data_IF_287951104800
#
_entry.id   IF_287951104800
#
_cell.length_a   1.000
_cell.length_b   1.000
_cell.length_c   1.000
_cell.angle_alpha   90.00
_cell.angle_beta   90.00
_cell.angle_gamma   90.00
#
_symmetry.space_group_name_H-M   'P 1'
#
loop_
_entity.id
_entity.type
_entity.pdbx_description
1 polymer ?
#
# COMPACT_ATOMS: atom_id res chain seq x y z
N UNK A 1 -9.79 14.89 11.32
CA UNK A 1 -8.43 13.97 11.38
C UNK A 1 -7.64 14.35 10.01
N UNK A 2 -6.40 15.21 10.10
CA UNK A 2 -5.51 15.37 9.31
C UNK A 2 -4.55 14.54 8.47
N UNK A 3 -5.06 13.09 8.80
CA UNK A 3 -4.40 12.31 8.23
C UNK A 3 -4.57 11.67 6.93
N UNK A 4 -4.08 10.29 6.07
CA UNK A 4 -4.76 9.81 5.07
C UNK A 4 -4.80 8.47 5.50
N UNK A 5 -5.60 7.92 4.12
CA UNK A 5 -6.18 6.96 4.10
C UNK A 5 -5.50 5.95 2.94
N UNK A 6 -5.92 5.05 2.52
CA UNK A 6 -4.91 4.27 1.38
C UNK A 6 -5.71 2.78 1.15
N UNK A 7 -6.06 2.36 0.33
CA UNK A 7 -6.57 1.06 0.06
C UNK A 7 -5.52 -0.09 -0.66
N UNK A 8 -5.38 -0.86 0.08
CA UNK A 8 -4.29 -1.45 -0.67
C UNK A 8 -4.25 -2.88 -0.81
N UNK A 9 -3.64 -3.99 -1.69
CA UNK A 9 -3.32 -5.41 -1.54
C UNK A 9 -2.19 -5.47 -0.48
N UNK A 10 -2.36 -6.43 0.29
CA UNK A 10 -1.06 -7.16 1.06
C UNK A 10 -1.73 -8.50 1.00
N UNK A 11 -0.53 -9.56 0.84
CA UNK A 11 -0.77 -10.72 0.85
C UNK A 11 -1.38 -11.43 2.04
N UNK A 12 -1.25 -12.10 2.71
CA UNK A 12 -1.78 -12.94 3.88
C UNK A 12 -0.64 -12.63 5.02
N UNK A 13 -0.92 -11.85 6.21
CA UNK A 13 0.41 -11.47 7.28
C UNK A 13 0.71 -12.70 7.69
N UNK A 14 0.09 -14.22 8.08
CA UNK A 14 0.65 -14.84 8.60
C UNK A 14 1.52 -16.08 7.40
N UNK A 15 1.20 -15.51 5.96
CA UNK A 15 2.38 -16.22 4.70
C UNK A 15 3.36 -15.74 4.91
N UNK A 16 4.53 -16.52 4.22
CA UNK A 16 5.52 -16.71 3.92
C UNK A 16 6.11 -15.19 2.75
N UNK A 17 5.16 -14.38 2.01
CA UNK A 17 5.66 -13.81 1.36
C UNK A 17 5.40 -12.73 1.78
N UNK A 18 4.71 -12.54 3.20
CA UNK A 18 4.14 -10.90 4.03
C UNK A 18 5.56 -10.80 4.70
N UNK A 19 6.26 -12.09 5.14
CA UNK A 19 7.03 -11.95 6.02
C UNK A 19 8.50 -11.53 5.79
N UNK A 20 8.62 -12.02 4.34
CA UNK A 20 10.18 -11.94 3.75
C UNK A 20 9.91 -10.66 3.09
N UNK A 21 8.40 -10.09 2.85
CA UNK A 21 8.78 -8.42 2.20
C UNK A 21 8.72 -7.70 3.23
N UNK A 22 8.03 -7.45 4.60
CA UNK A 22 8.20 -7.15 5.62
C UNK A 22 9.26 -7.07 6.36
N UNK A 23 10.31 -8.39 6.39
CA UNK A 23 11.62 -8.07 6.94
C UNK A 23 12.81 -7.95 5.79
N UNK A 24 12.37 -7.76 4.19
CA UNK A 24 13.02 -7.13 3.29
C UNK A 24 12.82 -5.49 3.80
N UNK A 25 12.05 -4.66 3.85
CA UNK A 25 11.69 -3.72 4.51
C UNK A 25 11.71 -3.37 5.61
N UNK A 26 12.32 -4.31 6.05
CA UNK A 26 12.38 -4.28 7.92
C UNK A 26 11.57 -3.53 8.87
N UNK A 27 10.01 -3.38 8.96
CA UNK A 27 9.04 -3.15 9.52
C UNK A 27 7.63 -3.80 8.53
N UNK A 28 7.23 -4.47 9.78
CA UNK A 28 5.57 -5.07 9.60
C UNK A 28 4.69 -3.86 9.80
N UNK A 29 3.98 -3.77 8.57
CA UNK A 29 2.87 -2.53 8.80
C UNK A 29 1.60 -2.83 9.67
N UNK A 30 1.50 -4.32 10.06
CA UNK A 30 0.53 -4.46 10.85
C UNK A 30 0.32 -4.28 12.08
N UNK A 31 1.93 -5.16 12.80
CA UNK A 31 2.11 -4.45 14.20
C UNK A 31 3.14 -3.32 14.38
N UNK A 32 3.22 -2.47 13.28
CA UNK A 32 4.09 -1.41 13.42
C UNK A 32 5.79 -2.16 13.55
N UNK A 33 5.91 -3.44 14.12
CA UNK A 33 7.07 -3.63 15.00
C UNK A 33 8.78 -3.20 13.39
N UNK A 34 9.76 -3.25 13.93
CA UNK A 34 11.01 -3.08 13.38
C UNK A 34 10.92 -4.59 12.94
N UNK A 35 11.64 -5.10 11.87
CA UNK A 35 11.46 -6.55 12.11
C UNK A 35 13.21 -6.43 11.32
N UNK A 36 14.04 -7.53 11.47
CA UNK A 36 15.25 -7.44 11.19
C UNK A 36 15.10 -7.94 9.74
N UNK A 37 15.89 -6.82 8.52
CA UNK A 37 16.27 -7.38 7.42
C UNK A 37 17.01 -8.68 7.10
N UNK A 38 16.70 -9.71 6.21
CA UNK A 38 17.63 -10.62 5.93
C UNK A 38 18.40 -10.48 4.27
N UNK A 39 19.32 -8.93 4.62
CA UNK A 39 20.22 -8.95 3.21
C UNK A 39 20.80 -10.11 2.39
N UNK A 40 21.12 -9.53 1.83
CA UNK A 40 21.85 -10.10 0.19
C UNK A 40 23.63 -10.08 1.26
N UNK A 41 24.51 -10.99 0.77
CA UNK A 41 25.64 -10.52 1.49
C UNK A 41 26.78 -9.52 0.84
N UNK A 42 26.62 -8.86 -0.21
CA UNK A 42 27.00 -7.96 -1.24
C UNK A 42 26.30 -6.28 -0.53
N UNK A 43 24.80 -6.54 0.00
CA UNK A 43 24.45 -5.18 0.58
C UNK A 43 24.99 -5.01 1.91
N UNK A 44 25.43 -4.10 2.51
CA UNK A 44 25.56 -2.90 3.37
C UNK A 44 24.23 -2.88 4.35
N UNK A 45 23.95 -2.69 5.64
CA UNK A 45 22.77 -1.67 6.38
C UNK A 45 22.54 -0.32 6.18
N UNK A 46 23.41 0.71 5.62
CA UNK A 46 23.56 1.74 5.05
C UNK A 46 23.03 2.09 4.04
N UNK A 47 23.09 1.29 2.95
CA UNK A 47 22.88 1.64 1.82
C UNK A 47 21.54 0.24 1.51
N UNK A 48 21.25 -0.22 2.33
CA UNK A 48 19.50 -1.08 2.39
C UNK A 48 18.61 -0.13 2.93
N UNK A 49 19.50 0.95 4.19
CA UNK A 49 18.18 1.60 4.70
C UNK A 49 17.86 3.20 3.80
N UNK A 50 18.78 3.21 2.66
CA UNK A 50 18.77 4.66 1.73
C UNK A 50 17.55 3.86 0.63
N UNK A 51 18.20 2.72 0.00
CA UNK A 51 17.20 2.19 -0.74
C UNK A 51 15.78 1.83 -0.37
N UNK A 52 15.31 1.29 1.22
CA UNK A 52 13.98 1.29 1.08
C UNK A 52 13.53 2.33 2.16
N UNK A 53 13.65 3.30 2.43
CA UNK A 53 13.41 4.27 2.67
C UNK A 53 12.16 4.83 2.62
N UNK A 54 11.51 5.20 1.51
CA UNK A 54 10.43 5.26 1.29
C UNK A 54 9.40 4.31 1.12
N UNK A 55 9.60 3.13 0.56
CA UNK A 55 9.06 1.91 0.19
C UNK A 55 8.69 1.29 1.87
N UNK A 56 9.55 1.14 2.86
CA UNK A 56 9.34 1.05 4.43
C UNK A 56 8.34 1.84 5.25
N UNK A 57 7.91 3.25 4.62
CA UNK A 57 7.23 4.22 5.19
C UNK A 57 5.88 3.48 5.05
N UNK A 58 5.85 2.90 3.45
CA UNK A 58 4.06 2.64 3.32
C UNK A 58 4.37 1.27 3.39
N UNK A 59 5.11 0.25 4.23
CA UNK A 59 5.13 -1.08 3.98
C UNK A 59 4.77 -2.08 2.78
N UNK A 60 5.14 -3.01 3.23
CA UNK A 60 4.73 -4.31 2.20
C UNK A 60 3.70 -3.90 1.51
N UNK A 61 2.85 -3.45 0.43
CA UNK A 61 1.44 -3.68 -0.05
C UNK A 61 1.62 -3.23 -1.68
N UNK A 62 1.02 -3.39 -2.16
CA UNK A 62 0.43 -2.90 -3.77
C UNK A 62 -0.63 -1.95 -3.81
N UNK A 63 -0.64 -0.95 -4.41
CA UNK A 63 -1.63 -0.15 -4.08
C UNK A 63 -2.85 -0.03 -4.68
N UNK A 64 -4.36 -0.33 -4.54
CA UNK A 64 -5.42 -0.39 -5.21
C UNK A 64 -6.28 0.97 -5.13
N UNK A 65 -5.88 1.44 -4.06
CA UNK A 65 -6.08 3.20 -4.73
C UNK A 65 -5.15 3.63 -3.73
N UNK A 66 -4.96 4.44 -4.40
CA UNK A 66 -3.51 5.48 -3.61
C UNK A 66 -4.34 6.88 -2.26
N UNK A 67 -3.07 7.14 -1.75
CA UNK A 67 -3.22 7.95 -0.39
C UNK A 67 -4.49 9.08 -0.77
N UNK A 68 -5.26 9.05 0.10
CA UNK A 68 -6.16 9.96 0.14
C UNK A 68 -6.82 10.79 1.42
N UNK A 69 -6.96 12.20 1.34
CA UNK A 69 -7.58 12.69 2.72
C UNK A 69 -8.60 12.26 2.55
N UNK A 70 -9.83 12.35 4.36
CA UNK A 70 -10.94 12.03 4.23
C UNK A 70 -11.94 13.78 3.60
N UNK A 71 -13.08 13.15 2.78
CA UNK A 71 -13.68 14.73 2.71
C UNK A 71 -14.15 14.80 3.91
N UNK A 72 -14.68 15.84 3.81
CA UNK A 72 -15.72 16.74 4.63
C UNK A 72 -17.41 15.92 5.00
N UNK A 73 -17.25 15.68 5.96
CA UNK A 73 -18.75 14.66 5.96
C UNK A 73 -18.59 13.51 6.19
N UNK A 74 -17.55 12.81 6.19
CA UNK A 74 -16.95 11.43 6.19
C UNK A 74 -16.12 10.87 7.96
N UNK A 75 -16.91 10.01 8.53
CA UNK A 75 -15.68 9.75 9.54
C UNK A 75 -15.40 8.56 8.93
N UNK A 76 -14.02 7.96 9.70
CA UNK A 76 -12.94 6.76 9.97
C UNK A 76 -14.27 5.74 9.45
N UNK A 77 -15.65 5.60 10.53
CA UNK A 77 -16.26 4.30 10.59
C UNK A 77 -17.17 4.34 9.24
N UNK A 78 -17.24 5.15 8.51
CA UNK A 78 -18.09 5.18 7.38
C UNK A 78 -17.05 4.60 5.80
N UNK A 79 -15.71 4.97 5.84
CA UNK A 79 -14.97 4.37 5.15
C UNK A 79 -14.41 2.79 5.38
N UNK A 80 -14.83 2.17 6.79
CA UNK A 80 -14.17 1.03 6.85
C UNK A 80 -15.75 -0.21 6.84
N UNK A 81 -17.36 0.86 7.13
CA UNK A 81 -17.77 -0.32 6.83
C UNK A 81 -18.28 -0.20 5.30
N UNK A 82 -18.37 0.98 4.09
CA UNK A 82 -17.43 0.74 2.91
C UNK A 82 -16.29 -0.13 2.21
N UNK A 83 -15.49 -0.43 3.40
CA UNK A 83 -15.09 -1.86 3.30
C UNK A 83 -15.39 -3.11 3.76
N UNK A 84 -16.02 -3.24 4.36
CA UNK A 84 -16.80 -4.49 4.75
C UNK A 84 -17.40 -4.56 3.67
N UNK A 85 -18.35 -4.08 2.86
CA UNK A 85 -19.66 -4.03 2.05
C UNK A 85 -18.94 -4.25 0.42
N UNK A 86 -17.84 -3.56 0.37
CA UNK A 86 -16.78 -3.67 -1.21
C UNK A 86 -16.63 -5.31 -0.94
N UNK A 87 -16.07 -5.91 0.64
CA UNK A 87 -15.12 -6.83 0.48
C UNK A 87 -16.18 -8.31 0.48
N UNK A 88 -17.42 -8.19 1.12
CA UNK A 88 -18.73 -8.71 1.09
C UNK A 88 -19.31 -9.14 -0.35
N UNK A 89 -19.03 -8.36 -0.96
CA UNK A 89 -19.54 -8.76 -2.30
C UNK A 89 -18.61 -8.96 -3.30
N UNK A 90 -17.42 -9.65 -2.74
CA UNK A 90 -16.01 -10.53 -3.62
C UNK A 90 -15.85 -11.33 -3.13
N UNK A 91 -15.50 -12.18 -4.45
CA UNK A 91 -15.08 -13.81 -4.63
C UNK A 91 -13.29 -13.57 -4.52
N UNK A 92 -12.86 -14.30 -3.51
CA UNK A 92 -11.67 -14.41 -3.73
C UNK A 92 -11.05 -15.31 -5.17
N UNK A 93 -9.90 -15.11 -5.67
CA UNK A 93 -9.22 -15.30 -6.94
C UNK A 93 -7.81 -15.52 -6.43
N UNK A 94 -7.38 -16.11 -7.70
CA UNK A 94 -6.04 -16.38 -8.15
C UNK A 94 -5.82 -15.18 -9.17
N UNK A 95 -4.64 -14.75 -9.06
CA UNK A 95 -3.55 -13.76 -9.91
C UNK A 95 -2.78 -14.17 -10.57
N UNK A 96 -1.79 -14.47 -11.62
CA UNK A 96 -0.83 -14.83 -12.40
C UNK A 96 0.64 -15.02 -10.91
N UNK A 97 1.67 -15.52 -11.12
CA UNK A 97 3.04 -15.90 -10.11
C UNK A 97 3.48 -14.35 -10.34
N UNK A 98 4.20 -13.90 -9.16
CA UNK A 98 5.03 -12.69 -8.98
C UNK A 98 6.30 -12.84 -9.90
N UNK A 99 7.38 -12.23 -9.96
CA UNK A 99 8.36 -11.72 -10.63
C UNK A 99 9.32 -10.42 -9.87
N UNK A 100 10.45 -10.76 -9.61
CA UNK A 100 10.93 -9.57 -9.64
C UNK A 100 11.30 -8.40 -10.57
N UNK A 101 11.10 -7.53 -11.01
CA UNK A 101 11.46 -6.38 -12.00
C UNK A 101 11.95 -5.33 -11.67
N UNK A 102 12.55 -4.54 -12.45
CA UNK A 102 12.68 -3.24 -12.61
C UNK A 102 11.66 -2.63 -13.04
N UNK A 103 11.33 -1.75 -12.54
CA UNK A 103 10.03 -0.94 -13.24
C UNK A 103 10.36 0.57 -13.09
N UNK A 104 10.54 1.08 -13.98
CA UNK A 104 11.31 2.33 -14.19
C UNK A 104 12.19 2.99 -12.96
N UNK A 105 13.12 2.16 -13.09
CA UNK A 105 14.61 2.40 -11.95
C UNK A 105 14.38 2.10 -10.61
N UNK A 106 12.79 1.70 -10.28
CA UNK A 106 13.13 0.92 -8.83
C UNK A 106 12.86 -0.54 -9.12
N UNK A 107 13.12 -1.56 -8.02
CA UNK A 107 12.72 -2.90 -7.86
C UNK A 107 11.46 -3.30 -7.16
N UNK A 108 10.33 -3.87 -8.00
CA UNK A 108 9.62 -4.52 -7.27
C UNK A 108 9.05 -5.68 -7.82
N UNK A 109 8.32 -6.27 -6.76
CA UNK A 109 7.58 -7.56 -7.70
C UNK A 109 6.72 -7.29 -8.12
N UNK A 110 6.03 -7.53 -9.63
CA UNK A 110 5.61 -7.83 -10.09
C UNK A 110 4.68 -8.89 -10.46
N UNK A 111 3.08 -8.88 -11.60
CA UNK A 111 3.08 -10.09 -11.83
C UNK A 111 3.87 -10.09 -13.17
N UNK A 112 3.79 -11.88 -13.13
CA UNK A 112 4.40 -12.30 -14.93
C UNK A 112 3.59 -12.01 -15.78
N UNK A 113 2.15 -11.98 -15.57
CA UNK A 113 1.65 -11.67 -17.17
C UNK A 113 0.11 -10.81 -16.43
N UNK A 114 -0.42 -10.26 -16.99
CA UNK A 114 -1.23 -9.39 -16.96
C UNK A 114 -2.41 -9.94 -16.81
N UNK A 115 -3.00 -9.56 -15.81
CA UNK A 115 -4.44 -10.09 -15.05
C UNK A 115 -6.03 -9.18 -14.92
N UNK A 116 -6.69 -9.13 -15.50
CA UNK A 116 -7.65 -8.41 -15.96
C UNK A 116 -8.52 -8.33 -14.95
N UNK A 117 -8.25 -9.81 -13.54
CA UNK A 117 -8.71 -9.65 -12.40
C UNK A 117 -8.68 -8.87 -11.53
N UNK A 118 -6.95 -8.23 -11.23
CA UNK A 118 -6.72 -7.32 -10.25
C UNK A 118 -6.44 -6.43 -11.71
N UNK A 119 -6.76 -5.81 -12.30
CA UNK A 119 -7.04 -4.21 -13.15
C UNK A 119 -8.62 -4.24 -12.54
N UNK A 120 -9.14 -5.00 -12.61
CA UNK A 120 -10.85 -4.93 -12.46
C UNK A 120 -10.74 -4.20 -10.83
N UNK A 121 -10.36 -5.41 -10.38
CA UNK A 121 -9.93 -5.02 -8.45
C UNK A 121 -9.67 -3.47 -8.10
N UNK A 122 -8.50 -2.92 -8.69
CA UNK A 122 -8.07 -1.80 -8.50
C UNK A 122 -9.00 -0.38 -9.28
N UNK A 123 -9.35 -0.77 -10.60
CA UNK A 123 -10.75 0.22 -11.09
C UNK A 123 -11.35 0.34 -10.28
N UNK A 124 -12.23 -0.65 -9.27
CA UNK A 124 -13.58 -0.86 -8.36
C UNK A 124 -12.70 0.20 -7.29
N UNK A 125 -12.07 -0.35 -7.07
CA UNK A 125 -11.28 0.41 -5.46
C UNK A 125 -11.44 1.90 -5.62
N UNK A 126 -10.37 2.49 -7.25
CA UNK A 126 -10.53 3.71 -7.44
C UNK A 126 -12.10 4.61 -7.56
N UNK A 127 -12.66 3.80 -7.98
CA UNK A 127 -13.99 4.20 -8.15
C UNK A 127 -15.08 4.07 -6.95
N UNK A 128 -14.94 3.06 -6.39
CA UNK A 128 -15.64 2.91 -5.37
C UNK A 128 -15.64 3.91 -4.47
N UNK A 129 -14.37 3.86 -4.06
CA UNK A 129 -13.90 4.73 -2.81
C UNK A 129 -13.65 5.65 -3.17
N UNK A 130 -14.00 6.68 -4.31
CA UNK A 130 -13.60 8.02 -4.71
C UNK A 130 -14.74 9.39 -4.15
N UNK A 131 -15.77 8.44 -3.57
CA UNK A 131 -16.46 9.67 -2.89
C UNK A 131 -16.22 9.98 -1.29
N UNK A 132 -15.24 9.25 -1.25
CA UNK A 132 -14.75 9.37 0.16
C UNK A 132 -13.54 10.31 0.18
N UNK A 133 -12.80 10.92 -0.95
CA UNK A 133 -11.74 11.49 -1.32
C UNK A 133 -11.89 13.17 -1.22
N UNK A 134 -11.02 13.65 0.11
CA UNK A 134 -11.17 15.26 0.13
C UNK A 134 -10.61 15.59 -1.41
N UNK A 135 -10.94 17.10 -1.80
CA UNK A 135 -10.46 17.39 -3.11
C UNK A 135 -8.67 18.08 -2.72
N UNK A 136 -8.14 17.60 -3.70
CA UNK A 136 -6.94 18.25 -3.40
C UNK A 136 -6.71 19.86 -2.65
N UNK A 137 -5.26 19.90 -1.67
CA UNK A 137 -5.15 20.94 -1.34
C UNK A 137 -4.05 21.92 -2.19
N UNK A 138 -4.21 22.98 -2.02
CA UNK A 138 -3.37 24.16 -3.12
C UNK A 138 -2.04 23.73 -3.26
N UNK A 139 -1.28 22.83 -1.88
CA UNK A 139 0.15 22.50 -2.04
C UNK A 139 0.22 21.54 -3.00
N UNK A 140 -0.90 20.35 -2.94
CA UNK A 140 -0.99 19.22 -3.85
C UNK A 140 -1.14 19.10 -5.19
N UNK A 141 -1.92 20.11 -5.45
CA UNK A 141 -2.22 20.68 -6.86
C UNK A 141 -0.88 21.50 -7.20
N UNK A 142 -0.18 22.11 -6.84
CA UNK A 142 1.29 22.50 -7.11
C UNK A 142 1.89 21.67 -7.59
N UNK A 143 2.01 20.92 -6.53
CA UNK A 143 3.31 19.69 -6.79
C UNK A 143 2.81 19.10 -8.33
N UNK A 144 1.70 18.63 -8.47
CA UNK A 144 0.78 17.48 -9.33
C UNK A 144 1.34 18.54 -10.75
N UNK A 145 1.09 19.93 -11.06
CA UNK A 145 1.63 20.43 -11.53
C UNK A 145 2.89 20.76 -13.06
N UNK A 146 4.07 20.57 -11.69
CA UNK A 146 5.25 20.66 -11.92
C UNK A 146 5.50 19.18 -12.38
N UNK A 147 5.11 17.98 -12.29
CA UNK A 147 5.18 16.39 -12.85
C UNK A 147 4.67 16.37 -14.28
N UNK A 148 5.87 15.81 -15.20
CA UNK A 148 5.64 15.71 -16.37
C UNK A 148 4.89 14.77 -16.83
N UNK A 149 3.64 14.82 -16.83
CA UNK A 149 2.45 13.70 -16.91
C UNK A 149 2.07 13.44 -18.31
N UNK A 150 1.72 12.34 -19.23
CA UNK A 150 1.15 12.81 -20.35
C UNK A 150 -0.37 13.11 -20.39
N UNK A 151 -1.08 13.55 -21.54
CA UNK A 151 -2.21 14.18 -21.71
C UNK A 151 -3.79 13.02 -20.90
N UNK A 152 -3.06 12.22 -20.70
CA UNK A 152 -3.85 10.96 -20.48
C UNK A 152 -3.75 10.93 -18.48
N UNK A 153 -2.35 10.66 -18.38
CA UNK A 153 -2.37 10.78 -16.95
C UNK A 153 -2.77 12.51 -15.85
N UNK A 154 -2.83 13.48 -16.65
CA UNK A 154 -3.23 14.38 -16.74
C UNK A 154 -4.47 14.23 -16.19
N UNK A 155 -5.37 14.00 -17.44
CA UNK A 155 -6.87 13.53 -17.23
C UNK A 155 -7.34 13.12 -15.95
N UNK A 156 -6.44 11.71 -15.62
CA UNK A 156 -7.23 11.03 -14.86
C UNK A 156 -6.42 11.36 -13.05
N UNK A 157 -5.57 12.18 -13.19
CA UNK A 157 -4.85 13.00 -11.95
C UNK A 157 -6.11 14.19 -11.46
N UNK A 158 -6.31 14.44 -12.59
CA UNK A 158 -7.85 15.39 -12.11
C UNK A 158 -9.30 14.86 -11.84
N UNK A 159 -9.29 13.91 -12.59
CA UNK A 159 -10.87 12.79 -12.30
C UNK A 159 -10.36 12.45 -10.96
N UNK A 160 -9.21 11.91 -10.68
CA UNK A 160 -8.84 10.65 -9.82
C UNK A 160 -8.19 10.84 -8.44
N UNK A 161 -7.26 11.93 -8.68
CA UNK A 161 -6.56 12.51 -7.77
C UNK A 161 -4.83 11.49 -8.04
N UNK A 162 -4.84 10.95 -8.75
CA UNK A 162 -3.68 10.26 -8.82
C UNK A 162 -3.53 9.48 -10.43
N UNK A 163 -2.58 9.92 -11.01
CA UNK A 163 -2.27 9.70 -12.71
C UNK A 163 -2.04 8.33 -12.74
N UNK A 164 -1.64 7.37 -11.74
CA UNK A 164 -1.45 6.20 -12.69
C UNK A 164 -2.44 5.04 -12.04
N UNK A 165 -3.77 5.19 -12.42
CA UNK A 165 -5.09 4.69 -11.72
C UNK A 165 -5.59 4.02 -13.51
N UNK A 166 -6.52 3.32 -13.30
CA UNK A 166 -7.38 2.94 -14.52
C UNK A 166 -6.72 2.16 -15.38
N UNK A 167 -6.50 2.75 -16.63
CA UNK A 167 -5.33 2.08 -17.71
C UNK A 167 -4.08 2.18 -17.69
N UNK A 168 -3.74 3.63 -16.81
CA UNK A 168 -2.39 3.34 -15.92
C UNK A 168 -1.68 3.28 -15.36
N UNK A 169 -2.96 1.75 -14.53
CA UNK A 169 -2.74 1.41 -13.25
C UNK A 169 -1.77 0.09 -13.25
N UNK A 170 -0.41 -0.16 -12.34
CA UNK A 170 0.60 -1.72 -12.56
C UNK A 170 0.63 -2.09 -11.00
N UNK A 171 0.29 -3.15 -11.20
CA UNK A 171 -0.01 -4.10 -10.02
C UNK A 171 1.95 -4.27 -9.76
N UNK A 172 1.99 -3.41 -8.55
CA UNK A 172 3.47 -4.06 -8.32
C UNK A 172 3.48 -3.51 -6.57
N UNK A 173 4.36 -4.59 -5.62
CA UNK A 173 5.25 -4.41 -4.36
C UNK A 173 6.25 -3.91 -4.61
N UNK A 174 6.64 -2.83 -4.27
CA UNK A 174 7.57 -2.06 -3.99
C UNK A 174 8.43 -2.62 -3.02
N UNK A 175 9.65 -2.64 -3.57
CA UNK A 175 10.90 -3.04 -2.91
C UNK A 175 12.03 -2.04 -2.67
N UNK A 176 12.46 -1.77 -3.86
CA UNK A 176 13.23 -0.43 -3.36
C UNK A 176 12.51 0.88 -3.70
N UNK A 177 13.60 1.65 -3.46
CA UNK A 177 13.55 3.38 -4.32
C UNK A 177 14.21 3.30 -5.37
N UNK A 178 13.99 4.45 -6.47
CA UNK A 178 14.73 4.58 -7.29
C UNK A 178 16.15 4.53 -7.66
N UNK A 179 16.85 3.71 -8.38
CA UNK A 179 17.97 3.65 -8.48
C UNK A 179 18.69 3.91 -9.59
N UNK A 180 19.69 5.05 -9.50
CA UNK A 180 20.64 4.64 -10.48
C UNK A 180 21.52 3.59 -11.01
N UNK A 181 21.68 3.55 -12.24
CA UNK A 181 23.00 2.52 -12.27
C UNK A 181 24.06 2.77 -12.07
N UNK A 182 25.16 2.37 -11.87
CA UNK A 182 24.96 0.64 -11.83
C UNK A 182 24.84 0.33 -10.70
N UNK A 183 24.34 -1.21 -10.30
CA UNK A 183 24.57 -2.22 -9.31
C UNK A 183 22.86 -2.20 -9.02
N UNK A 184 22.08 -1.75 -9.72
CA UNK A 184 20.40 -2.34 -10.12
C UNK A 184 20.02 -3.31 -10.56
N UNK A 185 21.03 -3.75 -11.48
CA UNK A 185 20.82 -5.29 -12.42
C UNK A 185 21.18 -6.12 -11.19
N UNK A 186 22.54 -6.20 -10.20
CA UNK A 186 23.03 -7.08 -9.50
C UNK A 186 22.17 -7.85 -7.92
N UNK A 187 21.55 -6.56 -7.41
CA UNK A 187 20.03 -6.23 -6.86
C UNK A 187 19.51 -6.68 -7.12
N UNK A 188 18.71 -6.97 -8.46
CA UNK A 188 17.76 -7.22 -9.29
C UNK A 188 17.68 -8.60 -8.58
N UNK A 189 18.86 -9.60 -9.68
CA UNK A 189 19.04 -10.52 -9.51
C UNK A 189 19.03 -11.21 -7.96
N UNK A 190 19.79 -10.77 -6.87
CA UNK A 190 19.86 -10.68 -5.84
C UNK A 190 18.53 -10.73 -4.99
N UNK A 191 17.71 -10.06 -5.57
CA UNK A 191 16.49 -9.84 -4.99
C UNK A 191 15.53 -10.62 -5.50
N UNK A 192 15.80 -11.35 -6.98
CA UNK A 192 15.31 -12.56 -7.84
C UNK A 192 15.49 -13.81 -7.36
N UNK A 193 16.75 -14.69 -6.50
CA UNK A 193 16.87 -15.34 -5.73
C UNK A 193 16.33 -15.55 -4.48
N UNK A 194 16.88 -14.37 -3.61
CA UNK A 194 15.60 -14.09 -2.70
C UNK A 194 13.81 -14.42 -2.74
N UNK A 195 13.20 -13.87 -3.79
CA UNK A 195 11.86 -14.00 -3.68
C UNK A 195 11.34 -15.07 -4.25
N UNK A 196 12.44 -15.97 -5.02
CA UNK A 196 12.26 -17.01 -6.03
C UNK A 196 11.23 -18.17 -5.47
N UNK A 197 11.15 -18.66 -4.58
CA UNK A 197 10.32 -19.44 -4.03
C UNK A 197 8.62 -19.05 -4.13
N UNK A 198 8.86 -17.73 -3.40
CA UNK A 198 7.75 -17.62 -3.06
C UNK A 198 7.21 -16.82 -3.73
N UNK A 199 7.51 -16.71 -5.24
CA UNK A 199 6.90 -15.71 -6.67
C UNK A 199 6.76 -17.15 -7.31
N UNK A 200 7.03 -18.20 -7.29
CA UNK A 200 6.45 -19.68 -8.16
C UNK A 200 5.36 -19.71 -8.75
N UNK A 201 4.17 -19.60 -7.47
CA UNK A 201 2.70 -19.78 -7.07
C UNK A 201 1.69 -18.97 -7.61
N UNK A 202 0.69 -19.03 -7.97
CA UNK A 202 -0.45 -17.56 -8.19
C UNK A 202 -0.41 -17.50 -6.96
N UNK A 203 -0.74 -15.99 -7.12
CA UNK A 203 -0.78 -15.02 -5.93
C UNK A 203 -2.29 -15.40 -5.63
N UNK A 204 -2.70 -15.66 -4.58
CA UNK A 204 -4.35 -15.10 -3.72
C UNK A 204 -4.59 -14.12 -3.37
N UNK A 205 -5.42 -13.71 -4.21
CA UNK A 205 -6.20 -12.09 -4.09
C UNK A 205 -7.54 -12.50 -3.26
N UNK A 206 -7.43 -12.67 -2.27
CA UNK A 206 -8.67 -12.67 -0.67
C UNK A 206 -8.68 -11.53 -0.25
N UNK A 207 -8.70 -10.47 -0.36
CA UNK A 207 -8.70 -9.39 0.47
C UNK A 207 -8.56 -8.20 -0.14
N UNK A 208 -9.08 -7.27 -0.03
CA UNK A 208 -8.31 -5.36 0.96
C UNK A 208 -7.82 -4.84 2.34
N UNK A 209 -7.45 -4.35 2.17
CA UNK A 209 -6.40 -3.53 3.38
C UNK A 209 -6.96 -2.42 3.24
N UNK A 210 -7.14 -1.63 4.80
CA UNK A 210 -7.57 -0.07 4.76
C UNK A 210 -5.81 0.18 5.22
N UNK A 211 -4.95 1.41 5.00
CA UNK A 211 -4.10 1.69 5.76
C UNK A 211 -4.34 3.31 6.20
N UNK A 212 -3.72 3.54 6.99
CA UNK A 212 -4.06 5.03 7.75
C UNK A 212 -2.18 5.61 7.87
N UNK A 213 -2.50 6.83 7.23
CA UNK A 213 -0.62 7.82 7.94
C UNK A 213 -1.45 9.25 8.66
N UNK A 214 -1.01 9.20 9.85
CA UNK A 214 -1.33 9.91 10.77
C UNK A 214 -0.82 11.59 10.16
N UNK A 215 0.31 11.63 9.96
CA UNK A 215 1.10 12.71 9.13
C UNK A 215 1.94 12.28 8.28
N UNK A 216 2.18 13.67 7.10
CA UNK A 216 3.35 13.53 5.91
C UNK A 216 4.75 12.45 6.18
N UNK A 217 4.91 12.75 7.41
CA UNK A 217 6.62 11.59 8.07
C UNK A 217 6.12 11.03 8.53
N UNK A 218 4.66 10.33 9.09
CA UNK A 218 4.66 8.84 10.05
C UNK A 218 4.49 8.25 8.91
N UNK A 219 4.91 6.70 9.34
CA UNK A 219 4.93 5.52 8.38
C UNK A 219 3.48 5.20 8.53
N UNK A 220 2.61 4.42 7.22
CA UNK A 220 1.39 3.57 7.65
C UNK A 220 1.11 2.61 8.30
N UNK A 221 0.20 2.30 8.69
CA UNK A 221 0.00 1.41 9.61
C UNK A 221 -1.35 1.03 8.89
N UNK A 222 -1.74 -0.72 8.78
CA UNK A 222 -2.68 -1.80 8.70
C UNK A 222 -3.62 -1.41 9.56
N UNK A 223 -4.39 -0.65 9.37
CA UNK A 223 -6.01 -0.86 9.97
C UNK A 223 -6.68 -1.94 10.23
N UNK A 224 -6.86 -2.43 9.03
CA UNK A 224 -7.61 -3.66 8.94
C UNK A 224 -7.47 -4.12 7.71
N UNK A 225 -7.74 -5.64 7.41
CA UNK A 225 -7.65 -6.32 6.15
C UNK A 225 -9.20 -6.70 6.38
N UNK A 226 -9.72 -6.66 5.51
CA UNK A 226 -11.08 -7.06 4.90
C UNK A 226 -10.85 -8.69 3.62
N UNK A 227 -11.10 -9.64 4.25
CA UNK A 227 -10.90 -10.86 3.03
C UNK A 227 -12.54 -10.61 2.45
N UNK A 228 -12.67 -11.21 1.05
CA UNK A 228 -13.44 -11.39 0.79
C UNK A 228 -14.14 -12.50 0.85
N UNK A 229 -15.61 -12.35 0.87
CA UNK A 229 -16.87 -13.23 1.09
C UNK A 229 -17.29 -13.43 2.72
N UNK A 230 -16.33 -13.06 3.06
CA UNK A 230 -16.68 -12.88 4.89
C UNK A 230 -17.89 -12.39 5.49
N UNK A 231 -18.59 -13.13 5.57
CA UNK A 231 -20.25 -13.21 6.73
C UNK A 231 -20.01 -12.83 8.31
N UNK A 232 -18.79 -12.42 8.56
CA UNK A 232 -18.73 -12.96 9.98
C UNK A 232 -18.78 -11.41 10.90
N UNK A 233 -19.90 -11.35 11.25
CA UNK A 233 -20.40 -10.35 12.29
C UNK A 233 -19.68 -10.14 13.71
N UNK A 234 -19.07 -11.01 14.47
CA UNK A 234 -18.44 -11.19 15.30
C UNK A 234 -16.82 -10.17 14.62
N UNK A 235 -16.48 -10.54 14.19
CA UNK A 235 -15.02 -9.65 13.19
C UNK A 235 -15.88 -8.56 13.55
N UNK A 236 -16.67 -7.60 12.85
CA UNK A 236 -17.02 -6.50 12.80
C UNK A 236 -16.95 -5.62 13.93
N UNK A 237 -17.46 -6.11 15.17
CA UNK A 237 -16.93 -5.51 16.98
C UNK A 237 -16.17 -5.14 16.97
N UNK A 238 -15.64 -6.61 16.92
CA UNK A 238 -13.89 -6.47 17.13
C UNK A 238 -13.48 -5.53 16.82
N UNK A 239 -13.34 -5.92 15.18
CA UNK A 239 -12.86 -4.95 14.38
C UNK A 239 -13.17 -3.39 14.80
N UNK A 240 -14.15 -3.30 14.64
CA UNK A 240 -14.61 -1.35 15.01
C UNK A 240 -13.62 -0.91 16.11
N UNK A 241 -13.33 -1.38 17.26
CA UNK A 241 -12.70 -1.48 18.56
C UNK A 241 -11.24 -1.25 18.06
N UNK A 242 -10.82 -2.02 17.09
CA UNK A 242 -9.45 -1.99 17.26
C UNK A 242 -9.31 -0.77 16.29
N UNK A 243 -9.57 -0.19 15.26
CA UNK A 243 -9.71 0.82 14.32
C UNK A 243 -9.78 2.04 15.60
N UNK A 244 -11.39 2.32 16.66
CA UNK A 244 -11.02 3.42 17.02
C UNK A 244 -9.51 3.35 18.01
N UNK A 245 -9.35 2.18 18.43
CA UNK A 245 -8.17 2.20 19.58
C UNK A 245 -6.64 2.59 18.80
N UNK A 246 -6.71 2.08 17.75
CA UNK A 246 -5.63 2.54 16.54
C UNK A 246 -5.80 4.59 16.33
N UNK A 247 -6.55 4.80 16.51
CA UNK A 247 -6.77 5.98 15.43
C UNK A 247 -6.51 6.59 17.19
N UNK A 248 -7.31 6.68 17.88
CA UNK A 248 -7.06 7.10 19.07
C UNK A 248 -6.07 7.19 20.05
N UNK A 249 -4.75 6.15 19.91
CA UNK A 249 -3.31 5.97 20.02
C UNK A 249 -2.60 6.91 19.32
N UNK A 250 -3.08 7.63 17.89
CA UNK A 250 -2.50 8.81 16.87
C UNK A 250 -2.40 9.99 17.51
N UNK A 251 -4.10 10.32 17.90
CA UNK A 251 -4.71 11.56 18.70
C UNK A 251 -3.95 11.62 19.63
N UNK A 252 -3.50 10.75 20.64
CA UNK A 252 -3.00 11.20 21.80
C UNK A 252 -1.53 11.60 22.22
N UNK A 253 -0.52 10.31 20.63
CA UNK A 253 0.85 11.08 20.15
C UNK A 253 1.06 12.38 20.08
N UNK A 254 0.00 12.82 19.34
CA UNK A 254 -0.10 14.24 18.34
C UNK A 254 -0.51 15.37 19.53
N UNK A 255 -1.24 15.15 20.38
CA UNK A 255 -1.97 16.27 21.73
C UNK A 255 -0.48 16.42 22.66
N UNK A 256 0.13 15.17 22.66
CA UNK A 256 1.06 15.03 23.95
C UNK A 256 2.79 15.65 22.95
N UNK A 257 2.90 15.99 22.06
CA UNK A 257 3.68 16.78 21.26
C UNK A 257 3.43 18.34 21.22
N UNK A 258 2.15 18.77 21.65
CA UNK A 258 2.00 20.00 21.45
C UNK A 258 1.91 20.73 22.53
N UNK A 259 1.60 19.74 24.09
CA UNK A 259 1.90 20.35 25.23
C UNK A 259 3.45 20.23 25.82
N UNK A 260 4.87 19.80 24.70
CA UNK A 260 5.56 19.98 25.14
C UNK A 260 6.30 21.19 24.49
N UNK A 261 5.72 22.62 24.22
CA UNK A 261 6.47 23.69 23.23
C UNK A 261 5.97 24.79 24.02
#
# INVERSE_FOLDING_TARGET
MKGRYAIYFTPDPRGALWRAGSSWLGRDAVTGAAVEPNLPPALGRPQWRELTEAPRRYGFHATLKPPFRLAHGFEPVDLVSACEDFARSRAAFFAPPLRVADVDGFIALTLHEPSAAIDALARDCVSVFDRFRAPPSAAETTRRQAATLTRRQGALLLRWGYPYVMEEFRFHLTLTERMNQPGRAALLNSLAATFDRLTRAPVRVDGIALFFQPSARAPFAALRRFPFGSHDDRAKRRSERRVVSVLSQFDKKDLAKLSSR
#
